data_IF_396985286422
#
_entry.id   IF_396985286422
#
_cell.length_a   1.000
_cell.length_b   1.000
_cell.length_c   1.000
_cell.angle_alpha   90.00
_cell.angle_beta   90.00
_cell.angle_gamma   90.00
#
_symmetry.space_group_name_H-M   'P 1'
#
loop_
_entity.id
_entity.type
_entity.pdbx_description
1 polymer ?
#
# COMPACT_ATOMS: atom_id res chain seq x y z
N UNK A 1 2.29 14.65 9.88
CA UNK A 1 1.71 13.25 10.06
C UNK A 1 2.80 12.99 8.43
N UNK A 2 3.28 11.65 8.72
CA UNK A 2 3.91 11.09 7.89
C UNK A 2 3.05 9.97 7.13
N UNK A 3 2.89 9.93 5.81
CA UNK A 3 2.58 7.96 5.00
C UNK A 3 3.36 8.02 4.71
N UNK A 4 4.61 6.62 5.03
CA UNK A 4 5.15 6.05 4.12
C UNK A 4 4.28 5.02 3.69
N UNK A 5 4.51 4.90 2.06
CA UNK A 5 3.58 3.91 1.04
C UNK A 5 4.59 3.04 0.41
N UNK A 6 4.08 2.01 0.05
CA UNK A 6 4.69 0.99 -0.64
C UNK A 6 4.01 1.75 -2.21
N UNK A 7 4.38 1.79 -3.19
CA UNK A 7 4.10 2.46 -4.34
C UNK A 7 2.75 1.76 -4.87
N UNK A 8 2.02 2.20 -5.37
CA UNK A 8 0.50 2.14 -6.14
C UNK A 8 -0.19 1.31 -4.85
N UNK A 9 -0.22 1.86 -4.08
CA UNK A 9 -1.06 1.28 -2.52
C UNK A 9 -2.32 2.76 -2.50
N UNK A 10 -2.62 3.44 -3.66
CA UNK A 10 -3.53 4.78 -3.31
C UNK A 10 -3.18 5.60 -1.93
N UNK A 11 -2.12 6.21 -1.79
CA UNK A 11 -1.37 6.91 -0.82
C UNK A 11 -1.40 8.17 -1.60
N UNK A 12 -1.61 8.51 -2.23
CA UNK A 12 -2.18 9.50 -2.76
C UNK A 12 -3.55 10.14 -2.67
N UNK A 13 -4.18 9.34 -2.59
CA UNK A 13 -5.59 9.53 -2.20
C UNK A 13 -5.97 9.62 -0.66
N UNK A 14 -5.22 8.86 0.12
CA UNK A 14 -5.39 8.86 1.16
C UNK A 14 -5.11 10.43 1.99
N UNK A 15 -3.38 10.46 1.19
CA UNK A 15 -2.99 11.76 1.61
C UNK A 15 -3.53 13.38 1.81
N UNK A 16 -4.23 13.18 0.26
CA UNK A 16 -5.87 13.97 0.02
C UNK A 16 -6.56 14.08 0.83
N UNK A 17 -7.65 13.04 1.51
CA UNK A 17 -8.44 12.56 1.99
C UNK A 17 -7.93 13.46 3.77
N UNK A 18 -7.29 12.83 4.34
CA UNK A 18 -7.13 13.11 5.55
C UNK A 18 -6.98 14.99 5.84
N UNK A 19 -6.33 15.36 4.17
CA UNK A 19 -5.79 16.70 4.33
C UNK A 19 -6.83 17.59 4.30
N UNK A 20 -8.07 16.83 3.26
CA UNK A 20 -9.23 17.54 3.11
C UNK A 20 -9.99 17.61 4.30
N UNK A 21 -10.22 16.55 5.07
CA UNK A 21 -10.68 16.22 6.48
C UNK A 21 -10.31 17.23 7.81
N UNK A 22 -9.29 17.56 7.25
CA UNK A 22 -8.52 17.91 8.57
C UNK A 22 -7.55 19.52 8.66
N UNK A 23 -8.31 20.05 7.15
CA UNK A 23 -7.64 21.04 6.41
C UNK A 23 -5.90 21.16 6.51
N UNK A 24 -5.55 20.17 7.07
CA UNK A 24 -3.89 20.06 6.82
C UNK A 24 -3.62 20.27 5.21
N UNK A 25 -2.32 20.96 5.31
CA UNK A 25 -1.23 20.86 3.79
C UNK A 25 -1.48 19.57 3.74
N UNK A 26 -0.78 19.04 2.29
CA UNK A 26 0.38 18.05 1.84
C UNK A 26 1.11 18.18 0.96
N UNK A 27 2.01 17.54 1.11
CA UNK A 27 3.06 17.57 0.39
C UNK A 27 3.92 15.76 0.24
N UNK A 28 4.68 15.70 -1.13
CA UNK A 28 5.09 14.76 -1.24
C UNK A 28 6.65 15.39 -2.21
N UNK A 29 7.72 15.10 -0.90
CA UNK A 29 8.89 16.01 -1.47
C UNK A 29 10.28 15.47 -2.27
N UNK A 30 10.75 15.78 -2.94
CA UNK A 30 11.32 15.41 -4.00
C UNK A 30 12.75 15.73 -3.79
N UNK A 31 13.13 16.59 -2.30
CA UNK A 31 14.24 17.32 -2.50
C UNK A 31 15.97 16.65 -2.37
N UNK A 32 14.76 14.77 -1.56
CA UNK A 32 16.08 14.25 -1.68
C UNK A 32 16.30 13.07 -3.14
N UNK A 33 15.69 13.43 -4.38
CA UNK A 33 15.69 12.15 -5.56
C UNK A 33 16.90 11.99 -5.60
N UNK A 34 17.97 12.98 -5.31
CA UNK A 34 19.46 12.59 -5.95
C UNK A 34 20.09 12.00 -4.98
N UNK A 35 19.48 11.48 -3.54
CA UNK A 35 20.28 10.96 -2.82
C UNK A 35 20.56 9.62 -3.19
N UNK A 36 21.25 8.65 -2.55
CA UNK A 36 22.11 7.62 -2.65
C UNK A 36 20.63 6.16 -2.91
N UNK A 37 21.11 5.26 -4.09
CA UNK A 37 19.81 4.56 -3.60
C UNK A 37 20.32 3.64 -2.67
N UNK A 38 18.71 3.51 -1.70
CA UNK A 38 19.14 2.62 -1.00
C UNK A 38 19.77 1.27 -0.78
N UNK A 39 20.71 0.31 0.28
CA UNK A 39 20.42 -0.88 0.50
C UNK A 39 19.70 -1.76 -0.35
N UNK A 40 20.09 -2.72 -0.44
CA UNK A 40 19.33 -4.17 -0.84
C UNK A 40 17.80 -3.73 -2.20
N UNK A 41 18.35 -2.42 -2.29
CA UNK A 41 17.22 -1.94 -3.89
C UNK A 41 17.83 -1.95 -5.00
N UNK A 42 16.86 -2.58 -6.06
CA UNK A 42 17.44 -3.38 -7.40
C UNK A 42 17.35 -1.96 -8.53
N UNK A 43 15.72 -2.20 -8.56
CA UNK A 43 15.10 -1.40 -9.95
C UNK A 43 13.54 -0.72 -9.62
N UNK A 44 13.10 -0.79 -8.10
CA UNK A 44 12.12 -0.39 -7.89
C UNK A 44 12.04 1.75 -7.57
N UNK A 45 13.49 2.17 -7.66
CA UNK A 45 14.05 3.29 -7.50
C UNK A 45 14.18 4.34 -9.00
N UNK A 46 13.67 3.44 -9.74
CA UNK A 46 13.79 3.74 -11.35
C UNK A 46 12.41 4.03 -11.78
N UNK A 47 11.36 3.12 -10.57
CA UNK A 47 9.96 3.60 -10.95
C UNK A 47 9.37 4.67 -9.80
N UNK A 48 10.34 4.96 -9.26
CA UNK A 48 9.41 6.49 -8.45
C UNK A 48 11.15 6.76 -7.88
N UNK A 49 11.83 7.92 -8.10
CA UNK A 49 12.09 8.93 -7.50
C UNK A 49 12.43 9.22 -5.87
N UNK A 50 11.58 9.12 -5.30
CA UNK A 50 11.77 9.15 -4.17
C UNK A 50 11.88 7.97 -3.40
N UNK A 51 12.09 6.91 -4.08
CA UNK A 51 12.92 5.95 -3.29
C UNK A 51 14.71 5.77 -3.12
N UNK A 52 14.84 6.83 -2.08
CA UNK A 52 16.25 7.22 -1.68
C UNK A 52 16.80 7.14 -0.68
N UNK A 53 18.11 7.29 -0.32
CA UNK A 53 18.05 7.34 1.56
C UNK A 53 18.09 8.71 1.69
N UNK A 54 17.22 9.05 2.62
CA UNK A 54 17.39 10.44 3.51
C UNK A 54 18.45 10.72 4.45
N UNK A 55 19.00 11.73 4.02
CA UNK A 55 20.10 12.00 5.00
C UNK A 55 19.44 12.80 5.97
N UNK A 56 18.52 13.41 6.85
CA UNK A 56 17.52 13.26 7.93
C UNK A 56 16.06 13.19 7.70
N UNK A 57 16.00 13.04 8.98
CA UNK A 57 14.19 13.07 9.11
C UNK A 57 13.19 13.77 9.51
N UNK A 58 14.26 15.16 10.42
CA UNK A 58 13.40 15.97 10.65
C UNK A 58 12.52 16.92 10.52
N UNK A 59 12.36 17.18 9.10
CA UNK A 59 11.20 17.69 8.06
C UNK A 59 10.20 17.21 8.24
N UNK A 60 9.74 15.64 8.43
CA UNK A 60 8.71 14.90 8.43
C UNK A 60 7.95 14.66 9.66
N UNK A 61 8.42 15.32 10.82
CA UNK A 61 8.19 16.10 11.97
C UNK A 61 7.10 16.92 11.94
N UNK A 62 5.86 17.35 11.32
CA UNK A 62 5.34 18.72 10.89
C UNK A 62 3.77 18.17 11.75
N UNK A 63 3.33 18.75 12.02
CA UNK A 63 1.75 18.46 12.58
C UNK A 63 0.65 19.17 11.99
N UNK A 64 1.09 20.20 11.08
CA UNK A 64 0.32 20.77 10.49
C UNK A 64 0.39 20.63 8.87
N UNK A 65 1.07 19.50 8.32
CA UNK A 65 1.39 18.87 6.83
C UNK A 65 1.53 17.59 7.31
N UNK A 66 0.29 16.82 6.24
CA UNK A 66 0.21 15.80 5.54
C UNK A 66 2.03 14.92 4.73
N UNK A 67 2.78 14.49 5.16
CA UNK A 67 3.66 14.11 3.85
C UNK A 67 3.49 12.83 3.60
N UNK A 68 3.36 12.32 2.30
CA UNK A 68 3.32 11.23 1.54
C UNK A 68 4.99 10.64 0.63
N UNK A 69 5.39 9.84 1.24
CA UNK A 69 6.64 9.43 0.92
C UNK A 69 7.16 7.63 0.55
N UNK A 70 7.29 7.57 -0.47
CA UNK A 70 8.08 5.63 -0.94
C UNK A 70 9.21 5.79 -0.07
N UNK A 71 9.88 5.76 1.28
CA UNK A 71 10.82 5.43 1.92
C UNK A 71 10.97 4.32 1.57
N UNK A 72 12.00 3.67 1.54
CA UNK A 72 12.40 2.06 1.07
C UNK A 72 13.08 1.88 2.74
N UNK A 73 12.86 0.72 3.13
CA UNK A 73 13.42 0.09 4.74
C UNK A 73 14.33 -0.17 4.62
N UNK A 74 15.69 0.68 4.30
CA UNK A 74 16.77 0.31 4.33
C UNK A 74 17.25 0.11 5.98
N UNK A 75 18.34 0.10 6.42
CA UNK A 75 18.74 -0.13 7.25
C UNK A 75 19.20 1.64 8.11
N UNK A 76 19.56 2.43 6.80
CA UNK A 76 19.51 3.75 7.51
C UNK A 76 18.04 4.36 7.45
N UNK A 77 17.56 4.68 6.12
CA UNK A 77 15.84 4.74 6.75
C UNK A 77 15.12 4.73 7.45
N UNK A 78 15.32 3.28 8.48
CA UNK A 78 14.68 2.60 9.42
C UNK A 78 15.10 3.23 10.56
N UNK A 79 16.50 3.78 10.93
CA UNK A 79 16.87 3.99 11.93
C UNK A 79 17.07 5.84 11.72
N UNK A 80 16.89 6.32 10.99
CA UNK A 80 16.24 8.12 11.09
C UNK A 80 14.71 8.23 11.32
N UNK A 81 13.86 6.85 11.13
CA UNK A 81 12.65 7.17 11.21
C UNK A 81 12.05 6.56 12.35
N UNK A 82 12.83 6.44 12.95
CA UNK A 82 12.27 4.90 14.13
C UNK A 82 11.71 6.14 14.97
N UNK A 83 11.91 7.21 15.21
CA UNK A 83 10.94 8.06 16.37
C UNK A 83 10.08 8.96 15.34
N UNK A 84 9.51 8.77 14.88
CA UNK A 84 8.62 9.47 13.87
C UNK A 84 7.26 8.73 13.93
N UNK A 85 6.08 9.40 14.23
CA UNK A 85 5.13 8.64 14.11
C UNK A 85 4.54 8.66 13.09
N UNK A 86 3.87 7.37 12.37
CA UNK A 86 3.98 7.34 10.91
C UNK A 86 2.86 5.95 10.65
N UNK A 87 2.45 6.58 9.34
CA UNK A 87 1.44 5.77 8.89
C UNK A 87 2.29 4.90 7.90
N UNK A 88 2.29 3.22 7.64
CA UNK A 88 3.03 2.88 7.08
C UNK A 88 1.57 1.99 6.29
N UNK A 89 1.49 2.59 4.93
CA UNK A 89 0.47 1.98 4.20
C UNK A 89 0.86 0.94 2.95
N UNK A 90 0.42 -0.41 3.10
CA UNK A 90 1.10 -1.79 2.53
C UNK A 90 0.15 -2.25 1.48
N UNK A 91 0.66 -2.84 0.15
CA UNK A 91 -0.69 -3.45 -0.77
C UNK A 91 0.64 -4.36 -0.89
N UNK A 92 0.01 -5.82 -1.23
CA UNK A 92 0.21 -6.81 -1.70
C UNK A 92 1.55 -6.50 -3.20
N UNK A 93 2.00 -6.93 -3.16
CA UNK A 93 3.44 -6.62 -4.33
C UNK A 93 3.11 -7.01 -5.63
N UNK A 94 1.81 -8.75 -5.78
CA UNK A 94 2.17 -8.62 -7.02
C UNK A 94 1.06 -7.85 -7.84
N UNK A 95 -0.16 -7.49 -6.84
CA UNK A 95 -0.85 -6.71 -6.97
C UNK A 95 -0.79 -5.42 -7.64
N UNK A 96 0.73 -5.07 -6.69
CA UNK A 96 1.28 -3.31 -7.45
C UNK A 96 2.09 -3.22 -9.03
N UNK A 97 2.11 -4.75 -9.07
CA UNK A 97 2.81 -5.30 -11.09
C UNK A 97 1.93 -5.04 -11.25
N UNK A 98 1.06 -5.48 -11.24
CA UNK A 98 -0.49 -5.64 -12.31
C UNK A 98 -0.85 -4.17 -11.77
N UNK A 99 -0.52 -3.41 -11.06
CA UNK A 99 -1.35 -1.91 -11.62
C UNK A 99 -0.74 -0.92 -11.96
N UNK A 100 0.92 -1.16 -12.04
CA UNK A 100 1.79 -0.89 -13.25
C UNK A 100 1.00 -0.73 -14.54
N UNK A 101 0.81 -2.34 -14.94
CA UNK A 101 0.46 -2.45 -16.36
C UNK A 101 -0.86 -1.64 -16.68
N UNK A 102 -1.35 -1.56 -15.67
CA UNK A 102 -3.10 -1.15 -16.18
C UNK A 102 -2.54 0.48 -16.33
N UNK A 103 -1.63 0.97 -15.58
CA UNK A 103 -1.00 2.04 -15.55
C UNK A 103 -0.60 2.61 -17.26
N UNK A 104 0.14 1.63 -17.84
CA UNK A 104 1.16 1.43 -18.62
C UNK A 104 0.02 1.47 -19.97
N UNK A 105 -0.85 0.56 -19.86
CA UNK A 105 -2.09 0.40 -20.91
C UNK A 105 -3.06 1.55 -21.13
N UNK A 106 -3.11 2.45 -19.72
CA UNK A 106 -3.66 3.94 -20.14
C UNK A 106 -2.45 4.75 -20.69
N UNK A 107 -1.59 4.73 -20.99
CA UNK A 107 -0.23 5.48 -21.03
C UNK A 107 -0.39 6.44 -19.96
N UNK A 108 -0.21 6.39 -18.60
CA UNK A 108 -0.09 7.46 -17.44
C UNK A 108 1.35 7.30 -17.03
N UNK A 109 1.81 6.00 -17.41
CA UNK A 109 3.06 6.00 -16.82
C UNK A 109 4.49 5.24 -18.36
N UNK A 110 5.36 5.36 -18.49
CA UNK A 110 6.47 4.91 -19.51
C UNK A 110 6.54 3.08 -19.01
N UNK A 111 6.74 2.47 -19.71
CA UNK A 111 7.55 1.13 -19.84
C UNK A 111 8.66 1.22 -19.35
N UNK A 112 9.25 0.89 -18.39
CA UNK A 112 10.44 0.28 -18.54
C UNK A 112 11.04 -0.33 -19.18
N UNK A 113 12.17 -0.47 -19.53
CA UNK A 113 12.79 -1.67 -20.18
C UNK A 113 12.35 -2.99 -19.85
N UNK A 114 12.03 -3.97 -20.63
CA UNK A 114 11.53 -5.07 -20.77
C UNK A 114 10.29 -5.50 -20.66
N UNK A 115 9.19 -4.36 -20.19
CA UNK A 115 7.75 -4.50 -20.11
C UNK A 115 7.26 -3.73 -21.46
N UNK A 116 6.01 -4.90 -21.25
CA UNK A 116 5.15 -4.55 -22.59
C UNK A 116 3.51 -4.74 -22.49
N UNK A 117 2.91 -3.66 -22.98
CA UNK A 117 1.27 -3.93 -22.61
C UNK A 117 0.66 -4.99 -23.79
N UNK A 118 1.32 -5.36 -24.35
CA UNK A 118 1.12 -6.85 -24.70
C UNK A 118 1.12 -8.23 -23.93
N UNK A 119 2.38 -8.13 -22.95
CA UNK A 119 2.23 -8.78 -21.89
C UNK A 119 0.65 -9.44 -21.02
N UNK A 120 0.45 -10.57 -20.63
CA UNK A 120 -0.40 -10.70 -19.64
C UNK A 120 0.15 -10.51 -18.38
N UNK A 121 -0.74 -10.68 -17.47
CA UNK A 121 -0.57 -10.80 -15.98
C UNK A 121 0.11 -11.31 -15.42
N UNK A 122 0.68 -12.66 -15.86
CA UNK A 122 1.36 -13.67 -15.52
C UNK A 122 2.93 -13.27 -16.22
N UNK A 123 2.70 -13.49 -17.24
CA UNK A 123 4.44 -12.64 -18.32
C UNK A 123 4.78 -11.45 -16.92
N UNK A 124 4.05 -10.43 -16.90
CA UNK A 124 4.32 -9.21 -15.94
C UNK A 124 5.18 -9.69 -14.80
N UNK A 125 4.46 -10.56 -14.15
CA UNK A 125 4.92 -11.37 -12.55
C UNK A 125 6.11 -11.63 -12.83
N UNK A 126 6.41 -12.55 -13.92
CA UNK A 126 7.31 -13.37 -14.33
C UNK A 126 8.93 -12.09 -14.49
N UNK A 127 8.80 -11.46 -15.16
CA UNK A 127 9.23 -10.36 -15.93
C UNK A 127 9.62 -9.34 -14.26
N UNK A 128 8.68 -8.95 -13.56
CA UNK A 128 9.39 -8.59 -12.23
C UNK A 128 9.96 -9.37 -11.71
N UNK A 129 10.17 -10.66 -11.86
CA UNK A 129 10.60 -11.08 -10.72
C UNK A 129 12.60 -11.85 -11.22
N UNK A 130 12.27 -11.71 -12.22
CA UNK A 130 13.53 -11.65 -13.43
C UNK A 130 14.50 -10.52 -12.84
N UNK A 131 13.40 -8.91 -13.30
CA UNK A 131 14.69 -7.76 -13.23
C UNK A 131 14.70 -7.16 -11.78
N UNK A 132 14.26 -7.97 -10.85
CA UNK A 132 14.32 -7.65 -9.08
C UNK A 132 13.17 -6.61 -8.57
N UNK A 133 12.30 -6.12 -9.50
CA UNK A 133 10.98 -5.15 -8.69
C UNK A 133 10.44 -6.20 -8.23
N UNK A 134 9.69 -7.32 -8.29
CA UNK A 134 8.95 -8.05 -7.16
C UNK A 134 9.80 -8.21 -6.15
N UNK A 135 11.49 -8.60 -5.73
CA UNK A 135 11.92 -8.07 -4.52
C UNK A 135 12.05 -7.73 -3.82
N UNK A 136 11.78 -6.02 -4.56
CA UNK A 136 12.49 -5.13 -3.95
C UNK A 136 11.16 -4.86 -3.17
N UNK A 137 9.71 -4.91 -3.89
CA UNK A 137 8.58 -4.77 -3.49
C UNK A 137 8.04 -5.76 -2.27
N UNK A 138 8.60 -6.71 -2.19
CA UNK A 138 8.45 -8.06 -1.20
C UNK A 138 9.02 -7.17 -0.32
N UNK A 139 10.37 -6.98 -0.46
CA UNK A 139 11.30 -6.60 0.76
C UNK A 139 10.57 -5.12 1.35
N UNK A 140 10.48 -4.41 0.45
CA UNK A 140 9.43 -3.55 1.00
C UNK A 140 8.45 -3.73 1.89
N UNK A 141 7.38 -4.50 1.76
CA UNK A 141 6.65 -5.11 2.06
C UNK A 141 6.92 -5.87 3.83
N UNK A 142 7.69 -6.72 3.23
CA UNK A 142 7.83 -7.42 4.93
C UNK A 142 8.69 -6.55 5.77
N UNK A 143 9.98 -6.05 5.43
CA UNK A 143 10.47 -5.30 6.45
C UNK A 143 9.63 -3.99 7.17
N UNK A 144 8.80 -3.14 6.26
CA UNK A 144 8.13 -2.38 6.72
C UNK A 144 7.03 -3.04 8.13
N UNK A 145 6.65 -4.02 7.64
CA UNK A 145 5.90 -4.95 8.36
C UNK A 145 6.11 -5.32 9.76
N UNK A 146 7.28 -5.93 9.33
CA UNK A 146 8.31 -7.13 10.73
C UNK A 146 8.73 -6.16 11.65
N UNK A 147 9.07 -4.80 10.91
CA UNK A 147 9.84 -3.70 11.98
C UNK A 147 9.09 -2.34 12.50
N UNK A 148 7.47 -2.94 12.12
CA UNK A 148 6.66 -1.92 12.83
C UNK A 148 6.39 -1.89 14.75
N UNK A 149 7.04 -0.71 14.82
CA UNK A 149 6.54 -0.68 16.65
C UNK A 149 5.03 -0.15 16.76
N UNK A 150 4.40 -0.49 17.21
CA UNK A 150 2.93 -0.12 17.47
C UNK A 150 3.06 1.31 18.44
N UNK A 151 4.03 1.61 18.74
CA UNK A 151 4.13 2.83 19.53
C UNK A 151 4.07 4.27 18.77
N UNK A 152 4.07 3.86 17.60
CA UNK A 152 4.46 5.10 16.97
C UNK A 152 4.29 4.60 14.98
N UNK A 153 3.98 4.00 14.73
CA UNK A 153 4.00 3.07 14.05
C UNK A 153 2.81 2.37 13.34
N UNK A 154 1.39 3.39 12.66
CA UNK A 154 0.52 2.67 12.36
C UNK A 154 0.21 2.00 10.42
N UNK A 155 -0.04 0.08 10.97
CA UNK A 155 0.14 -0.17 9.67
C UNK A 155 -1.28 -0.65 9.06
N UNK A 156 -1.02 -0.21 7.86
CA UNK A 156 -2.85 -0.12 6.97
C UNK A 156 -2.33 -0.52 5.81
N UNK A 157 -3.69 -1.75 5.43
CA UNK A 157 -3.68 -2.74 4.10
C UNK A 157 -4.10 -1.65 3.29
N UNK A 158 -3.92 -1.46 1.90
CA UNK A 158 -4.31 -1.09 0.67
C UNK A 158 -6.12 -1.41 0.37
N UNK A 159 -6.45 -2.90 0.99
CA UNK A 159 -7.65 -3.67 0.49
C UNK A 159 -8.15 -3.21 1.62
N UNK A 160 -7.82 -2.77 3.15
CA UNK A 160 -8.68 -2.63 4.29
C UNK A 160 -9.28 -0.62 3.85
N UNK A 161 -8.22 -0.12 3.25
CA UNK A 161 -8.75 1.03 2.83
C UNK A 161 -9.73 1.47 2.05
N UNK A 162 -9.50 0.25 0.66
CA UNK A 162 -10.68 0.82 -0.35
C UNK A 162 -12.03 0.15 0.17
N UNK A 163 -12.16 -0.80 0.98
CA UNK A 163 -13.28 -1.29 1.33
C UNK A 163 -13.76 -0.65 2.07
N UNK A 164 -13.25 -0.31 3.43
CA UNK A 164 -13.51 0.57 5.11
C UNK A 164 -12.73 1.42 4.84
N UNK A 165 -12.86 2.69 4.37
CA UNK A 165 -11.98 3.67 4.06
C UNK A 165 -12.59 4.30 5.36
N UNK A 166 -13.83 4.47 6.15
CA UNK A 166 -14.16 5.55 7.13
C UNK A 166 -13.55 4.70 8.24
N UNK A 167 -13.24 3.16 8.28
CA UNK A 167 -12.72 2.74 9.74
C UNK A 167 -11.19 3.19 9.69
N UNK A 168 -10.38 2.75 8.44
CA UNK A 168 -9.12 3.27 8.35
C UNK A 168 -8.81 4.63 8.67
N UNK A 169 -9.83 6.13 8.45
CA UNK A 169 -9.56 7.07 8.47
C UNK A 169 -9.55 7.32 9.69
N UNK A 170 -10.72 7.03 10.53
CA UNK A 170 -10.92 6.40 12.10
C UNK A 170 -10.03 6.02 12.63
N UNK A 171 -9.04 5.19 12.15
CA UNK A 171 -7.54 4.46 13.05
C UNK A 171 -6.55 5.49 12.70
N UNK A 172 -6.59 6.27 11.86
CA UNK A 172 -5.64 7.07 11.43
C UNK A 172 -5.96 8.31 12.51
N UNK A 173 -7.03 9.08 12.56
CA UNK A 173 -7.32 9.81 13.36
C UNK A 173 -6.87 9.86 15.04
N UNK A 174 -7.43 8.63 15.37
CA UNK A 174 -7.33 7.86 17.00
C UNK A 174 -5.74 8.18 17.21
N UNK A 175 -4.64 7.29 16.15
CA UNK A 175 -3.67 7.87 15.86
C UNK A 175 -2.76 8.88 15.76
N UNK A 176 -3.19 9.43 15.22
CA UNK A 176 -2.31 11.08 15.69
C UNK A 176 -3.56 11.86 16.76
N UNK A 177 -4.40 11.24 17.12
CA UNK A 177 -4.77 11.99 18.46
C UNK A 177 -5.88 13.22 17.40
N UNK A 178 -6.50 13.11 16.17
CA UNK A 178 -6.68 14.01 15.82
C UNK A 178 -8.40 14.26 15.73
N UNK A 179 -9.38 15.14 15.99
CA UNK A 179 -10.38 14.60 15.96
C UNK A 179 -11.14 14.21 14.87
N UNK A 180 -12.55 12.78 15.83
CA UNK A 180 -13.03 12.04 14.52
C UNK A 180 -13.28 12.61 13.69
N UNK A 181 -13.72 12.20 12.42
CA UNK A 181 -14.57 12.70 11.27
C UNK A 181 -15.74 11.56 11.59
N UNK A 182 -17.18 12.28 11.85
CA UNK A 182 -18.48 11.99 12.39
C UNK A 182 -19.64 11.74 11.13
N UNK A 183 -19.12 12.82 9.95
CA UNK A 183 -19.98 13.36 9.02
C UNK A 183 -19.32 11.86 7.74
N UNK A 184 -20.50 11.50 7.02
CA UNK A 184 -19.91 10.68 5.55
C UNK A 184 -18.49 11.43 5.05
N UNK A 185 -17.63 10.56 3.63
CA UNK A 185 -17.19 11.27 3.11
C UNK A 185 -16.54 9.51 1.91
N UNK A 186 -16.24 10.83 0.85
CA UNK A 186 -15.73 9.60 -0.14
C UNK A 186 -14.04 9.82 -0.01
N UNK A 187 -13.54 8.78 -0.51
CA UNK A 187 -11.99 8.98 -0.36
C UNK A 187 -11.99 10.08 -1.93
N UNK A 188 -11.11 10.42 -2.17
CA UNK A 188 -10.15 11.35 -3.48
C UNK A 188 -9.53 9.91 -4.46
N UNK A 189 -10.52 9.85 -5.50
CA UNK A 189 -10.38 8.98 -6.86
C UNK A 189 -9.26 8.61 -6.78
N UNK A 190 -9.20 6.74 -6.42
CA UNK A 190 -8.19 6.67 -6.03
C UNK A 190 -8.14 6.07 -7.84
N UNK A 191 -7.18 6.51 -8.62
CA UNK A 191 -6.91 6.36 -10.05
C UNK A 191 -6.69 4.57 -10.52
N UNK A 192 -6.54 3.75 -9.27
CA UNK A 192 -6.11 2.11 -9.76
C UNK A 192 -6.61 1.72 -9.01
N UNK A 193 -7.85 1.31 -9.20
CA UNK A 193 -8.82 0.50 -7.69
C UNK A 193 -9.59 -0.86 -8.10
N UNK A 194 -9.38 -0.72 -9.64
CA UNK A 194 -9.66 -2.11 -10.42
C UNK A 194 -8.62 -3.45 -9.47
N UNK A 195 -9.32 -4.07 -8.91
CA UNK A 195 -8.86 -5.28 -8.14
C UNK A 195 -8.87 -5.88 -9.77
N UNK A 196 -7.72 -7.19 -9.30
CA UNK A 196 -7.24 -7.85 -10.34
C UNK A 196 -8.75 -9.01 -10.48
N UNK A 197 -9.57 -9.22 -11.73
CA UNK A 197 -10.46 -10.19 -11.61
C UNK A 197 -10.18 -11.37 -10.95
N UNK A 198 -8.72 -11.72 -11.39
CA UNK A 198 -8.18 -12.96 -10.57
C UNK A 198 -7.89 -12.92 -8.86
N UNK A 199 -7.98 -12.02 -8.13
CA UNK A 199 -8.24 -11.87 -6.66
C UNK A 199 -9.46 -11.68 -6.07
N UNK A 200 -10.47 -11.42 -7.06
CA UNK A 200 -11.66 -11.07 -6.97
C UNK A 200 -12.82 -12.93 -7.00
N UNK A 201 -12.23 -13.38 -8.31
CA UNK A 201 -12.24 -14.74 -8.35
C UNK A 201 -11.92 -15.65 -7.62
N UNK A 202 -10.92 -15.85 -7.19
CA UNK A 202 -10.26 -16.54 -6.10
C UNK A 202 -11.51 -16.42 -4.29
N UNK A 203 -11.48 -15.09 -4.09
CA UNK A 203 -11.75 -14.10 -2.90
C UNK A 203 -13.32 -15.05 -3.30
N UNK A 204 -14.10 -14.61 -4.05
CA UNK A 204 -15.62 -15.26 -4.58
C UNK A 204 -15.49 -16.85 -4.09
N UNK A 205 -14.67 -17.60 -4.83
CA UNK A 205 -15.15 -19.00 -5.04
C UNK A 205 -14.55 -19.75 -4.04
N UNK A 206 -13.34 -18.86 -2.83
CA UNK A 206 -13.12 -19.32 -1.57
C UNK A 206 -13.93 -19.52 -0.46
N UNK A 207 -15.14 -18.50 -0.79
CA UNK A 207 -16.31 -17.73 0.21
C UNK A 207 -17.45 -18.93 -0.51
N UNK A 208 -17.40 -18.96 -1.65
CA UNK A 208 -18.89 -19.91 -1.89
C UNK A 208 -18.28 -21.53 -1.41
N UNK A 209 -17.31 -22.03 -1.66
CA UNK A 209 -16.53 -22.95 -1.34
C UNK A 209 -16.72 -23.26 0.61
N UNK A 210 -16.69 -22.08 0.83
CA UNK A 210 -16.49 -22.18 2.78
C UNK A 210 -17.77 -22.12 2.87
N UNK A 211 -19.03 -21.81 2.28
CA UNK A 211 -20.80 -21.70 2.00
C UNK A 211 -20.72 -23.25 2.33
N UNK A 212 -20.46 -23.33 1.06
CA UNK A 212 -21.13 -25.04 0.68
C UNK A 212 -20.50 -26.04 1.61
N UNK A 213 -19.15 -26.07 2.02
CA UNK A 213 -18.70 -27.23 3.28
C UNK A 213 -19.40 -27.01 4.55
N UNK A 214 -19.56 -25.24 4.78
CA UNK A 214 -20.73 -25.09 5.85
C UNK A 214 -21.96 -25.71 5.98
N UNK A 215 -22.86 -25.52 4.91
CA UNK A 215 -24.11 -26.15 4.41
C UNK A 215 -24.23 -27.97 4.79
N UNK A 216 -22.85 -28.41 3.90
CA UNK A 216 -23.03 -29.68 3.66
C UNK A 216 -22.61 -30.57 5.72
N UNK A 217 -21.51 -29.66 6.44
CA UNK A 217 -21.81 -29.89 7.88
C UNK A 217 -22.79 -29.99 8.12
N UNK A 218 -23.90 -28.61 8.23
CA UNK A 218 -25.24 -28.80 8.63
C UNK A 218 -26.08 -29.80 8.32
N UNK A 219 -26.21 -30.56 6.82
CA UNK A 219 -26.79 -31.49 6.42
C UNK A 219 -26.33 -32.43 7.06
N UNK A 220 -25.32 -33.37 6.90
CA UNK A 220 -24.55 -34.03 8.07
C UNK A 220 -25.16 -34.16 9.23
N UNK A 221 -24.89 -33.45 9.74
CA UNK A 221 -25.35 -33.01 11.24
C UNK A 221 -26.76 -33.50 11.44
N UNK A 222 -27.51 -32.80 11.09
CA UNK A 222 -29.10 -33.46 10.91
C UNK A 222 -29.31 -34.73 10.36
N UNK A 223 -28.68 -35.10 9.42
CA UNK A 223 -28.97 -36.73 8.82
C UNK A 223 -28.57 -37.26 9.53
N UNK A 224 -27.24 -37.34 10.63
CA UNK A 224 -26.84 -38.06 11.29
C UNK A 224 -27.77 -38.16 13.32
N UNK A 225 -28.12 -36.87 13.31
CA UNK A 225 -28.44 -36.65 14.59
C UNK A 225 -29.76 -36.81 14.62
N UNK A 226 -30.46 -36.90 13.40
CA UNK A 226 -32.13 -37.18 13.19
C UNK A 226 -33.22 -38.60 13.75
N UNK A 227 -31.70 -39.29 14.57
CA UNK A 227 -32.31 -40.17 15.32
C UNK A 227 -32.47 -40.87 16.40
#
# INVERSE_FOLDING_TARGET
MLIIAIPKSASTSLMLTISKLHQLKSKQDFSFSKNRIPENCNIIHQFHSDIRELSNAEFLNNEHLVYKQHIYPSSNNLKLTTNIKKVVLLRDPTEIILAYRRGAIKSIHNLLKGYSIEMDDDEWVTQSKQDGLFFDLNYFYNEWKEKANPDNTLLIYYNEYVENPKQVINRIEKFYDLKTTKRNFSTVKARFTRRSNLNNFIYIYSNKLKDFFLSLLVYLKLKFLGK
#
